data_IF_631614030817
#
_entry.id   IF_631614030817
#
_cell.length_a   1.000
_cell.length_b   1.000
_cell.length_c   1.000
_cell.angle_alpha   90.00
_cell.angle_beta   90.00
_cell.angle_gamma   90.00
#
_symmetry.space_group_name_H-M   'P 1'
#
loop_
_entity.id
_entity.type
_entity.pdbx_description
1 polymer ?
#
# COMPACT_ATOMS: atom_id res chain seq x y z
N UNK A 1 37.74 -15.06 -55.19
CA UNK A 1 37.82 -13.85 -54.03
C UNK A 1 37.14 -13.81 -52.98
N UNK A 2 35.70 -13.60 -54.20
CA UNK A 2 34.15 -12.98 -53.32
C UNK A 2 33.76 -14.40 -52.72
N UNK A 3 33.71 -15.87 -52.46
CA UNK A 3 33.29 -16.67 -51.86
C UNK A 3 33.81 -17.27 -50.75
N UNK A 4 35.08 -16.97 -50.49
CA UNK A 4 36.18 -16.99 -49.09
C UNK A 4 35.46 -15.52 -48.46
N UNK A 5 35.39 -14.12 -48.70
CA UNK A 5 34.74 -13.32 -48.13
C UNK A 5 33.23 -13.89 -47.32
N UNK A 6 32.06 -14.36 -48.02
CA UNK A 6 30.99 -14.90 -47.53
C UNK A 6 31.43 -15.92 -46.76
N UNK A 7 31.79 -17.11 -46.72
CA UNK A 7 32.11 -17.97 -45.83
C UNK A 7 32.60 -17.18 -44.29
N UNK A 8 33.55 -15.92 -44.89
CA UNK A 8 33.78 -15.24 -43.30
C UNK A 8 33.05 -14.73 -42.86
N UNK A 9 32.12 -14.15 -43.27
CA UNK A 9 30.82 -13.44 -42.96
C UNK A 9 29.88 -14.63 -42.35
N UNK A 10 29.73 -15.23 -42.97
CA UNK A 10 28.67 -16.39 -42.02
C UNK A 10 29.20 -16.97 -40.91
N UNK A 11 30.65 -17.10 -41.00
CA UNK A 11 31.43 -17.96 -39.66
C UNK A 11 31.05 -16.87 -38.66
N UNK A 12 31.47 -15.40 -39.02
CA UNK A 12 30.91 -14.59 -37.94
C UNK A 12 29.42 -13.98 -37.77
N UNK A 13 28.62 -13.92 -38.28
CA UNK A 13 26.83 -14.13 -37.77
C UNK A 13 26.78 -15.53 -37.12
N UNK A 14 27.49 -16.57 -37.27
CA UNK A 14 26.92 -17.49 -36.16
C UNK A 14 27.59 -17.56 -35.24
N UNK A 15 28.97 -17.19 -34.93
CA UNK A 15 29.77 -16.83 -33.94
C UNK A 15 29.27 -15.88 -32.98
N UNK A 16 28.27 -15.11 -33.44
CA UNK A 16 27.73 -13.49 -32.84
C UNK A 16 26.43 -14.55 -32.38
N UNK A 17 25.61 -15.09 -33.21
CA UNK A 17 24.57 -15.92 -33.10
C UNK A 17 25.26 -17.40 -31.36
N UNK A 18 26.30 -17.29 -31.42
CA UNK A 18 26.08 -18.14 -30.80
C UNK A 18 26.41 -18.04 -29.42
N UNK A 19 27.33 -16.85 -29.71
CA UNK A 19 27.59 -15.83 -28.33
C UNK A 19 26.37 -14.97 -27.67
N UNK A 20 25.38 -14.61 -28.46
CA UNK A 20 23.63 -13.90 -27.86
C UNK A 20 23.08 -15.23 -26.98
N UNK A 21 23.69 -16.71 -27.21
CA UNK A 21 22.78 -17.57 -26.39
C UNK A 21 23.33 -18.13 -25.27
N UNK A 22 24.41 -17.57 -24.99
CA UNK A 22 24.92 -18.01 -24.00
C UNK A 22 24.83 -16.91 -22.34
N UNK A 23 23.96 -15.67 -23.05
CA UNK A 23 23.64 -14.58 -22.33
C UNK A 23 22.46 -15.08 -21.54
N UNK A 24 22.01 -15.91 -21.86
CA UNK A 24 20.41 -16.36 -21.50
C UNK A 24 20.13 -17.14 -20.32
N UNK A 25 21.02 -17.53 -18.96
CA UNK A 25 20.61 -18.27 -18.35
C UNK A 25 21.13 -17.55 -16.60
N UNK A 26 20.34 -16.43 -16.27
CA UNK A 26 20.76 -16.32 -15.33
C UNK A 26 19.97 -16.80 -13.95
N UNK A 27 20.30 -17.94 -13.54
CA UNK A 27 19.97 -18.59 -12.43
C UNK A 27 19.54 -17.57 -11.38
N UNK A 28 18.30 -17.53 -11.12
CA UNK A 28 17.99 -16.69 -9.90
C UNK A 28 18.21 -17.16 -8.33
N UNK A 29 18.96 -16.27 -7.88
CA UNK A 29 19.63 -17.21 -6.37
C UNK A 29 18.96 -17.26 -5.67
N UNK A 30 19.66 -18.67 -4.86
CA UNK A 30 18.10 -19.07 -3.44
C UNK A 30 18.31 -18.30 -2.18
N UNK A 31 18.61 -17.50 -2.38
CA UNK A 31 18.65 -15.95 -1.42
C UNK A 31 17.32 -14.73 -1.80
N UNK A 32 17.26 -14.46 -3.15
CA UNK A 32 16.01 -13.88 -3.92
C UNK A 32 15.09 -14.22 -2.90
N UNK A 33 14.28 -14.34 -2.50
CA UNK A 33 13.07 -15.23 -1.54
C UNK A 33 13.24 -14.04 -0.48
N UNK A 34 14.51 -14.35 0.00
CA UNK A 34 14.89 -14.06 1.36
C UNK A 34 15.01 -12.39 1.61
N UNK A 35 15.78 -12.14 0.67
CA UNK A 35 15.90 -10.30 0.42
C UNK A 35 14.03 -9.69 -0.08
N UNK A 36 13.36 -10.64 -0.78
CA UNK A 36 12.15 -10.41 -0.97
C UNK A 36 10.80 -10.02 -0.28
N UNK A 37 11.32 -11.61 1.36
CA UNK A 37 10.74 -10.87 2.61
C UNK A 37 10.95 -9.85 3.61
N UNK A 38 12.67 -9.70 3.75
CA UNK A 38 13.26 -8.81 4.08
C UNK A 38 12.50 -7.10 3.68
N UNK A 39 12.35 -6.94 2.69
CA UNK A 39 11.68 -5.87 1.72
C UNK A 39 9.86 -5.82 2.04
N UNK A 40 9.40 -6.96 2.64
CA UNK A 40 8.14 -6.49 2.96
C UNK A 40 8.24 -6.27 4.32
N UNK A 41 8.94 -7.00 5.28
CA UNK A 41 9.44 -6.08 6.98
C UNK A 41 9.51 -4.84 6.61
N UNK A 42 10.02 -4.08 5.53
CA UNK A 42 10.94 -2.96 5.38
C UNK A 42 9.52 -1.92 4.97
N UNK A 43 8.38 -2.39 4.19
CA UNK A 43 7.46 -1.88 3.84
C UNK A 43 6.49 -1.80 5.16
N UNK A 44 6.21 -2.49 5.79
CA UNK A 44 5.66 -2.70 6.90
C UNK A 44 6.24 -1.43 7.89
N UNK A 45 7.48 -1.52 8.05
CA UNK A 45 7.81 -0.53 8.98
C UNK A 45 8.22 0.89 8.62
N UNK A 46 7.98 1.57 6.86
CA UNK A 46 7.86 3.20 6.54
C UNK A 46 6.28 3.09 6.91
N UNK A 47 5.61 2.13 6.52
CA UNK A 47 3.90 2.27 6.50
C UNK A 47 4.00 2.90 8.10
N UNK A 48 4.23 2.05 8.73
CA UNK A 48 3.99 2.28 10.35
C UNK A 48 4.66 3.83 10.64
N UNK A 49 5.95 3.98 10.01
CA UNK A 49 6.57 5.31 10.14
C UNK A 49 5.79 6.60 9.97
N UNK A 50 4.85 6.72 8.89
CA UNK A 50 4.63 7.04 8.07
C UNK A 50 2.88 7.56 8.27
N UNK A 51 2.52 6.62 9.07
CA UNK A 51 1.26 6.98 10.43
C UNK A 51 1.74 7.22 11.26
N UNK A 52 2.68 7.30 11.55
CA UNK A 52 3.18 7.86 13.19
C UNK A 52 3.49 9.40 12.87
N UNK A 53 3.93 10.29 11.40
CA UNK A 53 4.33 11.34 11.37
C UNK A 53 2.83 11.62 10.94
N UNK A 54 2.27 10.89 10.39
CA UNK A 54 0.98 11.74 10.06
C UNK A 54 -0.22 12.14 11.57
N UNK A 55 -0.30 11.17 12.16
CA UNK A 55 -0.75 11.55 13.35
C UNK A 55 -0.06 12.45 14.45
N UNK A 56 0.96 12.70 14.29
CA UNK A 56 2.00 14.10 15.29
C UNK A 56 1.82 15.17 14.13
N UNK A 57 1.69 15.41 13.06
CA UNK A 57 1.93 16.16 12.14
C UNK A 57 0.10 16.82 12.39
N UNK A 58 -1.01 16.08 12.54
CA UNK A 58 -2.84 16.72 12.45
C UNK A 58 -3.05 16.55 14.26
N UNK A 59 -1.91 16.32 15.31
CA UNK A 59 -2.07 16.43 16.29
C UNK A 59 -1.66 17.72 16.66
N UNK A 60 -0.45 18.05 16.14
CA UNK A 60 0.37 19.48 16.10
C UNK A 60 -0.62 20.35 15.56
N UNK A 61 -1.22 20.36 14.92
CA UNK A 61 -2.07 21.70 13.99
C UNK A 61 -3.52 21.73 14.92
N UNK A 62 -4.42 20.56 15.47
CA UNK A 62 -5.18 20.47 16.62
C UNK A 62 -4.65 21.01 17.61
N UNK A 63 -3.69 21.29 18.53
CA UNK A 63 -3.30 21.84 19.06
C UNK A 63 -2.66 23.36 18.58
N UNK A 64 -2.52 23.70 17.41
CA UNK A 64 -2.29 25.05 17.10
C UNK A 64 -3.45 25.81 16.64
N UNK A 65 -4.73 25.03 16.50
CA UNK A 65 -6.32 25.81 16.40
C UNK A 65 -6.55 25.84 18.07
N UNK A 66 -6.34 24.96 19.30
CA UNK A 66 -6.44 25.23 20.67
C UNK A 66 -5.94 26.06 21.13
N UNK A 67 -4.25 26.74 20.99
CA UNK A 67 -3.83 27.85 21.01
C UNK A 67 -4.44 28.87 20.66
N UNK A 68 -4.86 29.34 19.17
CA UNK A 68 -5.61 30.30 18.70
C UNK A 68 -7.09 30.47 18.82
N UNK A 69 -7.96 29.50 19.48
CA UNK A 69 -9.16 29.73 20.42
C UNK A 69 -8.94 30.26 21.38
N UNK A 70 -7.68 29.76 22.31
CA UNK A 70 -7.65 30.09 23.93
C UNK A 70 -7.16 31.64 23.71
N UNK A 71 -5.93 31.60 22.83
CA UNK A 71 -5.39 33.24 23.14
C UNK A 71 -5.87 34.47 21.81
N UNK A 72 -6.41 33.90 20.82
CA UNK A 72 -6.66 35.09 20.17
C UNK A 72 -8.24 34.86 19.93
N UNK A 73 -9.45 34.00 19.85
CA UNK A 73 -10.71 34.31 19.89
C UNK A 73 -11.19 34.34 20.97
N UNK A 74 -11.13 33.70 22.08
CA UNK A 74 -11.77 33.65 23.10
C UNK A 74 -11.99 34.68 23.49
N UNK A 75 -11.01 35.99 23.81
CA UNK A 75 -10.71 37.24 24.15
C UNK A 75 -11.12 38.07 23.77
N UNK A 76 -11.06 38.30 21.73
CA UNK A 76 -12.52 38.76 20.83
C UNK A 76 -14.30 38.56 21.12
N UNK A 77 -13.93 37.19 20.99
CA UNK A 77 -15.60 36.56 21.72
C UNK A 77 -16.20 37.22 22.84
N UNK A 78 -15.13 37.55 23.91
CA UNK A 78 -15.55 38.14 25.20
C UNK A 78 -15.82 39.67 24.77
N UNK A 79 -15.01 39.69 24.76
CA UNK A 79 -15.09 41.36 24.24
C UNK A 79 -16.41 41.59 23.32
N UNK A 80 -16.90 41.30 22.16
CA UNK A 80 -18.24 40.98 21.74
C UNK A 80 -19.48 40.61 22.57
N UNK A 81 -19.42 39.76 23.25
CA UNK A 81 -20.23 39.34 24.32
C UNK A 81 -20.45 40.29 25.28
N UNK A 82 -19.54 40.87 25.82
CA UNK A 82 -19.70 42.40 26.87
C UNK A 82 -20.18 43.29 25.90
N UNK A 83 -19.60 44.13 24.62
CA UNK A 83 -20.12 44.62 23.84
C UNK A 83 -21.47 44.72 23.50
N UNK A 84 -22.00 43.79 23.87
CA UNK A 84 -24.00 43.60 23.24
C UNK A 84 -24.56 44.54 23.82
N UNK A 85 -25.37 45.77 23.56
CA UNK A 85 -26.20 46.21 24.44
C UNK A 85 -26.66 46.28 25.70
N UNK A 86 -27.48 45.12 25.93
CA UNK A 86 -28.46 44.12 26.65
C UNK A 86 -27.41 43.53 27.52
N UNK A 87 -26.41 42.67 26.97
CA UNK A 87 -25.55 42.61 28.35
C UNK A 87 -24.84 43.46 28.98
N UNK A 88 -24.35 44.35 28.20
CA UNK A 88 -23.44 45.72 28.92
C UNK A 88 -24.29 46.25 29.81
N UNK A 89 -25.35 46.39 29.69
CA UNK A 89 -26.60 47.31 30.68
C UNK A 89 -26.74 46.47 31.85
N UNK A 90 -26.72 44.82 31.52
CA UNK A 90 -27.14 43.81 32.57
C UNK A 90 -25.65 44.00 33.62
N UNK A 91 -24.66 43.68 33.06
CA UNK A 91 -23.22 43.67 33.64
C UNK A 91 -22.87 45.03 34.35
N UNK A 92 -23.47 46.39 33.84
CA UNK A 92 -23.00 47.31 33.96
C UNK A 92 -23.63 47.37 35.79
N UNK A 93 -25.00 47.27 35.36
CA UNK A 93 -25.95 47.37 36.44
C UNK A 93 -25.61 46.47 37.66
N UNK A 94 -25.03 44.93 37.64
CA UNK A 94 -24.69 43.87 38.09
C UNK A 94 -23.31 44.33 39.20
N UNK A 95 -21.93 45.09 38.48
CA UNK A 95 -21.10 46.04 38.93
C UNK A 95 -21.73 46.70 39.73
N UNK A 96 -22.49 48.15 39.55
CA UNK A 96 -22.36 48.91 39.84
C UNK A 96 -23.43 48.43 41.63
N UNK A 97 -24.00 47.74 41.39
CA UNK A 97 -24.91 47.26 42.41
C UNK A 97 -23.69 47.08 43.71
N UNK A 98 -23.06 46.68 43.48
CA UNK A 98 -21.90 45.88 44.27
C UNK A 98 -22.41 44.82 45.03
N UNK A 99 -23.60 44.32 44.60
CA UNK A 99 -23.79 42.59 45.05
C UNK A 99 -23.04 41.58 44.26
N UNK A 100 -22.30 40.95 45.68
CA UNK A 100 -21.69 39.61 45.32
C UNK A 100 -22.49 38.16 44.60
N UNK A 101 -23.37 38.29 45.18
CA UNK A 101 -24.75 37.04 44.93
C UNK A 101 -24.97 37.42 43.75
N UNK A 102 -25.44 38.85 42.80
CA UNK A 102 -26.14 38.77 41.44
C UNK A 102 -24.99 39.03 40.48
N UNK A 103 -23.22 39.22 40.88
CA UNK A 103 -22.30 38.52 39.97
C UNK A 103 -21.69 37.65 40.11
N UNK A 104 -22.55 36.20 40.83
CA UNK A 104 -21.81 35.50 40.72
C UNK A 104 -23.31 34.47 40.12
N UNK A 105 -24.32 34.77 40.46
CA UNK A 105 -25.62 34.37 39.39
C UNK A 105 -25.59 34.89 37.97
N UNK A 106 -24.91 35.89 37.77
CA UNK A 106 -24.89 36.04 36.29
C UNK A 106 -23.95 34.97 35.91
N UNK A 107 -22.27 34.79 36.44
CA UNK A 107 -21.17 34.12 36.06
C UNK A 107 -21.91 32.81 35.54
N UNK A 108 -23.00 32.42 37.07
CA UNK A 108 -23.25 30.90 36.69
C UNK A 108 -24.03 30.49 35.26
N UNK A 109 -25.19 31.86 35.05
CA UNK A 109 -26.03 31.40 34.24
C UNK A 109 -25.77 31.61 32.73
N UNK A 110 -24.58 32.46 32.73
CA UNK A 110 -23.50 33.17 31.57
C UNK A 110 -22.49 31.72 31.19
N UNK A 111 -21.75 31.79 32.22
CA UNK A 111 -20.32 30.94 31.74
C UNK A 111 -20.90 29.46 31.07
N UNK A 112 -21.73 28.30 30.98
CA UNK A 112 -22.35 27.25 30.48
C UNK A 112 -22.43 27.71 29.31
N UNK A 113 -22.98 29.02 28.84
CA UNK A 113 -23.80 28.87 27.51
C UNK A 113 -22.21 29.82 26.89
N UNK A 114 -21.67 30.44 27.43
CA UNK A 114 -20.37 30.95 26.54
C UNK A 114 -19.44 30.10 26.26
N UNK A 115 -18.99 28.64 26.83
CA UNK A 115 -18.19 27.62 27.40
C UNK A 115 -19.20 26.99 26.23
N UNK A 116 -20.28 26.61 26.26
CA UNK A 116 -21.24 25.89 24.54
C UNK A 116 -20.51 26.71 23.45
N UNK A 117 -20.49 27.91 23.44
CA UNK A 117 -20.31 28.42 22.39
C UNK A 117 -18.73 28.27 21.71
N UNK A 118 -17.61 28.25 22.52
CA UNK A 118 -16.37 28.17 22.85
C UNK A 118 -16.16 26.58 22.05
N UNK A 119 -16.75 25.44 22.81
CA UNK A 119 -16.81 24.23 22.64
C UNK A 119 -17.24 24.05 20.78
N UNK A 120 -18.19 24.17 20.79
CA UNK A 120 -18.85 24.43 19.17
C UNK A 120 -17.73 24.86 18.30
N UNK A 121 -16.72 25.95 18.20
CA UNK A 121 -16.26 26.49 17.78
C UNK A 121 -15.06 26.05 17.58
N UNK A 122 -14.58 25.35 18.92
CA UNK A 122 -13.56 24.13 18.73
C UNK A 122 -13.50 23.07 17.59
N UNK A 123 -14.84 22.27 17.66
CA UNK A 123 -15.39 21.58 17.12
C UNK A 123 -15.53 21.74 15.50
N UNK A 124 -16.23 23.03 15.17
CA UNK A 124 -16.32 23.44 13.80
C UNK A 124 -15.23 23.69 13.00
N UNK A 125 -13.85 23.90 14.07
CA UNK A 125 -12.01 24.61 13.23
C UNK A 125 -11.88 22.69 13.37
N UNK A 126 -11.69 21.81 14.27
CA UNK A 126 -11.14 20.75 14.28
C UNK A 126 -11.33 19.40 13.53
N UNK A 127 -13.03 19.50 13.45
CA UNK A 127 -13.69 18.68 12.78
C UNK A 127 -12.97 17.92 11.23
N UNK A 128 -12.58 19.14 10.42
CA UNK A 128 -12.10 19.14 9.13
C UNK A 128 -10.71 18.62 9.26
N UNK A 129 -10.07 19.10 9.88
CA UNK A 129 -9.01 17.81 10.35
C UNK A 129 -8.48 16.68 10.45
N UNK A 130 -9.97 16.46 11.19
CA UNK A 130 -10.21 14.24 11.33
C UNK A 130 -10.31 14.11 10.28
N UNK A 131 -11.12 14.67 9.43
CA UNK A 131 -11.72 14.07 8.29
C UNK A 131 -10.70 14.57 7.07
N UNK A 132 -9.28 14.59 7.13
CA UNK A 132 -8.76 14.92 5.98
C UNK A 132 -7.28 14.22 6.92
N UNK A 133 -7.34 14.01 8.01
CA UNK A 133 -6.58 13.51 9.02
C UNK A 133 -6.86 11.31 8.54
N UNK A 134 -8.27 11.20 8.23
CA UNK A 134 -8.85 9.82 8.29
C UNK A 134 -8.64 9.52 6.30
N UNK A 135 -9.08 10.38 5.93
CA UNK A 135 -8.59 10.02 4.15
C UNK A 135 -7.32 9.81 3.97
N UNK A 136 -6.36 10.93 4.28
CA UNK A 136 -4.77 10.56 4.00
C UNK A 136 -4.32 9.27 4.73
N UNK A 137 -4.83 8.66 6.02
CA UNK A 137 -4.56 7.50 6.48
C UNK A 137 -5.27 6.32 5.66
N UNK A 138 -6.77 6.28 5.42
CA UNK A 138 -7.17 5.38 4.91
C UNK A 138 -6.40 4.75 3.39
N UNK A 139 -5.92 6.32 2.36
CA UNK A 139 -5.04 6.06 1.73
C UNK A 139 -3.81 5.99 2.10
N UNK A 140 -3.41 6.02 2.62
CA UNK A 140 -1.83 5.42 2.78
C UNK A 140 -2.14 4.58 3.45
N UNK A 141 -2.73 3.72 4.20
CA UNK A 141 -2.76 2.39 4.01
C UNK A 141 -3.31 0.95 3.42
N UNK A 142 -4.07 1.90 2.18
CA UNK A 142 -4.46 1.15 0.73
C UNK A 142 -3.16 1.08 -0.17
N UNK A 143 -1.90 2.05 -0.08
CA UNK A 143 -1.26 2.11 -1.15
C UNK A 143 -0.34 1.06 -0.66
N UNK A 144 0.17 1.34 0.41
CA UNK A 144 1.23 0.15 1.66
C UNK A 144 0.64 -1.41 1.64
N UNK A 145 -0.76 -1.60 1.40
CA UNK A 145 -1.57 -2.99 1.54
C UNK A 145 -1.19 -3.52 -0.20
N UNK A 146 -1.32 -2.77 -0.98
CA UNK A 146 -1.25 -2.88 -2.25
C UNK A 146 0.40 -3.36 -2.44
N UNK A 147 1.34 -2.53 -1.78
CA UNK A 147 2.75 -2.79 -1.92
C UNK A 147 2.94 -4.35 -1.34
N UNK A 148 2.40 -4.49 -0.40
CA UNK A 148 2.81 -5.52 0.44
C UNK A 148 1.94 -6.81 -0.29
N UNK A 149 0.93 -6.72 -1.48
CA UNK A 149 0.63 -8.02 -1.84
C UNK A 149 1.16 -7.52 -3.50
N UNK A 150 1.77 -7.33 -3.53
CA UNK A 150 3.20 -7.03 -5.11
C UNK A 150 4.27 -7.52 -4.31
N UNK A 151 4.74 -7.26 -3.18
CA UNK A 151 5.94 -7.95 -2.66
C UNK A 151 5.76 -9.96 -2.41
N UNK A 152 4.90 -9.86 -2.11
CA UNK A 152 4.18 -11.24 -2.12
C UNK A 152 4.14 -11.91 -2.84
N UNK A 153 3.49 -11.55 -3.85
CA UNK A 153 3.40 -12.10 -5.19
C UNK A 153 4.63 -12.18 -6.30
N UNK A 154 5.92 -10.93 -5.80
CA UNK A 154 7.08 -11.24 -6.14
C UNK A 154 7.55 -13.02 -4.94
N UNK A 155 7.56 -12.27 -3.87
CA UNK A 155 8.27 -13.87 -3.04
C UNK A 155 7.94 -14.48 -3.76
N UNK A 156 6.44 -15.02 -3.67
CA UNK A 156 6.33 -16.68 -4.33
C UNK A 156 6.58 -16.86 -5.57
N UNK A 157 7.00 -16.23 -6.71
CA UNK A 157 7.34 -16.33 -7.62
C UNK A 157 9.33 -16.42 -7.37
N UNK A 158 9.71 -15.56 -6.70
CA UNK A 158 11.13 -16.26 -6.82
C UNK A 158 11.40 -17.65 -5.38
N UNK A 159 10.61 -17.79 -5.00
CA UNK A 159 10.11 -19.32 -4.57
C UNK A 159 10.19 -20.38 -5.20
N UNK A 160 9.20 -20.11 -5.72
CA UNK A 160 8.66 -21.41 -6.64
C UNK A 160 10.10 -21.43 -7.96
N UNK A 161 10.84 -20.22 -8.37
CA UNK A 161 12.13 -20.27 -9.14
C UNK A 161 13.37 -21.07 -8.37
N UNK A 162 13.53 -20.52 -7.03
CA UNK A 162 14.56 -20.57 -6.52
C UNK A 162 14.65 -22.84 -6.17
N UNK A 163 13.20 -23.08 -6.03
CA UNK A 163 13.72 -24.37 -5.32
C UNK A 163 12.90 -24.96 -6.96
N UNK A 164 13.00 -24.99 -7.97
CA UNK A 164 13.09 -25.37 -9.04
C UNK A 164 15.10 -26.12 -9.74
N UNK A 165 15.60 -24.51 -9.18
CA UNK A 165 17.08 -24.70 -9.19
C UNK A 165 17.60 -25.56 -8.25
N UNK A 166 17.08 -25.70 -7.44
CA UNK A 166 17.52 -26.10 -5.99
C UNK A 166 17.54 -27.93 -6.51
N UNK A 167 16.63 -28.12 -6.70
CA UNK A 167 15.97 -29.66 -7.15
C UNK A 167 16.55 -30.12 -7.98
N UNK A 168 16.85 -29.02 -9.25
CA UNK A 168 17.55 -29.55 -9.82
C UNK A 168 19.37 -29.73 -10.13
N UNK A 169 19.66 -28.79 -9.15
CA UNK A 169 21.13 -29.02 -8.94
C UNK A 169 21.61 -30.09 -7.97
N UNK A 170 20.63 -29.95 -6.98
CA UNK A 170 20.08 -31.70 -6.41
C UNK A 170 20.17 -33.36 -6.81
N UNK A 171 19.66 -33.06 -7.83
CA UNK A 171 19.48 -34.45 -8.66
C UNK A 171 21.33 -34.52 -9.58
N UNK A 172 21.73 -33.17 -10.13
CA UNK A 172 22.45 -33.46 -10.91
C UNK A 172 23.72 -33.55 -9.59
N UNK A 173 23.67 -33.79 -8.71
CA UNK A 173 24.58 -33.91 -7.44
C UNK A 173 24.31 -35.34 -7.12
N UNK A 174 23.79 -36.23 -6.85
CA UNK A 174 23.03 -37.29 -6.55
C UNK A 174 23.49 -38.42 -7.44
N UNK A 175 23.05 -37.94 -8.50
CA UNK A 175 23.45 -38.61 -10.13
C UNK A 175 25.00 -38.86 -10.20
N UNK A 176 25.97 -37.99 -9.75
CA UNK A 176 26.90 -38.17 -9.58
C UNK A 176 27.89 -38.33 -11.57
N UNK A 177 27.24 -37.94 -12.45
CA UNK A 177 27.56 -38.64 -13.98
C UNK A 177 27.40 -37.32 -14.70
N UNK A 178 28.22 -37.60 -15.94
CA UNK A 178 28.51 -36.33 -16.90
C UNK A 178 27.67 -35.97 -17.57
N UNK A 179 27.37 -35.11 -18.37
CA UNK A 179 26.12 -34.29 -18.69
C UNK A 179 25.08 -35.05 -19.98
N UNK A 180 25.53 -35.83 -20.87
CA UNK A 180 25.18 -36.15 -21.84
C UNK A 180 23.72 -37.07 -22.26
N UNK A 181 23.86 -38.18 -21.51
CA UNK A 181 23.04 -39.51 -22.12
C UNK A 181 21.67 -39.21 -21.38
N UNK A 182 21.91 -38.54 -20.04
CA UNK A 182 19.99 -38.10 -19.11
C UNK A 182 19.53 -37.23 -20.21
N UNK A 183 20.31 -36.18 -20.39
CA UNK A 183 19.00 -34.95 -21.39
C UNK A 183 18.50 -35.90 -22.61
N UNK A 184 19.13 -36.66 -23.16
CA UNK A 184 17.77 -37.72 -23.99
C UNK A 184 16.99 -38.22 -23.36
N UNK A 185 16.93 -39.06 -22.77
CA UNK A 185 16.31 -39.50 -21.72
C UNK A 185 15.05 -38.63 -20.87
N UNK A 186 15.68 -37.53 -20.77
CA UNK A 186 14.19 -36.65 -20.08
C UNK A 186 13.34 -35.86 -21.03
N UNK A 187 14.29 -35.70 -22.10
CA UNK A 187 13.86 -35.18 -23.55
C UNK A 187 12.83 -36.30 -24.33
N UNK A 188 12.85 -37.30 -23.63
CA UNK A 188 11.90 -38.66 -24.82
C UNK A 188 10.93 -38.57 -23.73
N UNK A 189 11.17 -38.60 -22.42
CA UNK A 189 10.18 -38.40 -21.63
C UNK A 189 8.81 -37.23 -21.62
N UNK A 190 9.15 -36.79 -21.69
CA UNK A 190 8.77 -35.21 -22.32
C UNK A 190 7.98 -35.44 -23.09
N UNK A 191 8.21 -35.88 -24.76
CA UNK A 191 7.57 -36.21 -25.72
C UNK A 191 6.92 -37.52 -25.50
N UNK A 192 6.84 -38.33 -24.53
CA UNK A 192 6.40 -38.91 -24.55
C UNK A 192 5.16 -38.82 -23.44
N UNK A 193 5.22 -37.79 -22.30
CA UNK A 193 4.31 -37.34 -21.60
C UNK A 193 3.34 -36.46 -22.67
N UNK A 194 3.86 -35.44 -23.46
CA UNK A 194 3.35 -34.42 -24.36
C UNK A 194 2.08 -35.53 -25.24
N UNK A 195 3.02 -36.75 -26.15
CA UNK A 195 1.84 -37.32 -26.87
C UNK A 195 0.90 -38.30 -26.01
N UNK A 196 1.14 -38.53 -24.71
CA UNK A 196 0.16 -39.29 -23.77
C UNK A 196 -0.98 -38.43 -23.40
N UNK A 197 -0.86 -37.07 -23.17
CA UNK A 197 -1.55 -35.86 -22.77
C UNK A 197 -2.47 -35.55 -24.24
N UNK A 198 -1.57 -35.79 -25.62
CA UNK A 198 -2.23 -35.54 -27.50
C UNK A 198 -3.34 -36.34 -27.44
N UNK A 199 -3.16 -37.72 -27.16
CA UNK A 199 -3.76 -39.25 -27.06
C UNK A 199 -4.95 -39.22 -25.38
N UNK A 200 -4.96 -38.45 -24.51
CA UNK A 200 -5.94 -38.45 -23.86
C UNK A 200 -7.10 -37.44 -23.72
N UNK A 201 -7.15 -37.17 -25.22
CA UNK A 201 -8.57 -36.37 -25.48
C UNK A 201 -9.82 -37.06 -25.72
N UNK A 202 -10.31 -38.01 -25.12
CA UNK A 202 -11.78 -37.90 -24.11
C UNK A 202 -11.98 -37.30 -23.07
N UNK A 203 -12.67 -36.54 -22.90
CA UNK A 203 -14.08 -35.66 -22.06
C UNK A 203 -13.53 -36.48 -20.27
N UNK A 204 -13.51 -36.02 -19.98
CA UNK A 204 -14.40 -35.18 -19.06
C UNK A 204 -13.66 -33.90 -17.64
N UNK A 205 -13.81 -32.71 -17.88
CA UNK A 205 -14.06 -32.15 -16.60
C UNK A 205 -13.21 -31.71 -16.00
N UNK A 206 -11.74 -30.69 -16.22
CA UNK A 206 -11.62 -29.66 -15.24
C UNK A 206 -10.74 -28.25 -16.02
N UNK A 207 -11.00 -27.78 -17.38
CA UNK A 207 -10.72 -26.82 -17.84
C UNK A 207 -11.60 -25.48 -18.22
N UNK A 208 -12.67 -26.16 -17.99
CA UNK A 208 -13.76 -25.32 -18.38
C UNK A 208 -14.30 -24.62 -17.24
N UNK A 209 -14.41 -24.86 -15.86
CA UNK A 209 -14.40 -23.84 -14.65
C UNK A 209 -14.21 -22.48 -14.28
N UNK A 210 -12.86 -22.14 -14.93
CA UNK A 210 -12.11 -21.04 -14.75
C UNK A 210 -12.78 -19.87 -15.64
N UNK A 211 -12.46 -20.15 -16.94
CA UNK A 211 -12.63 -19.13 -18.13
C UNK A 211 -14.27 -18.63 -18.01
N UNK A 212 -15.34 -19.59 -17.61
CA UNK A 212 -16.98 -19.72 -17.81
C UNK A 212 -17.25 -18.43 -16.28
N UNK A 213 -16.82 -18.52 -15.46
CA UNK A 213 -16.98 -17.43 -14.21
C UNK A 213 -16.14 -16.27 -14.21
N UNK A 214 -15.27 -16.02 -15.49
CA UNK A 214 -14.77 -14.71 -15.71
C UNK A 214 -15.17 -14.35 -16.86
N UNK A 215 -16.03 -14.83 -17.39
CA UNK A 215 -16.73 -14.26 -18.49
C UNK A 215 -17.96 -14.08 -17.68
N UNK A 216 -19.09 -14.61 -16.82
CA UNK A 216 -20.20 -14.31 -16.46
C UNK A 216 -20.36 -13.23 -15.26
N UNK A 217 -19.13 -13.01 -14.55
CA UNK A 217 -18.55 -12.16 -13.73
C UNK A 217 -18.45 -10.72 -14.47
N UNK A 218 -17.64 -10.93 -15.70
CA UNK A 218 -17.38 -9.63 -17.06
C UNK A 218 -18.90 -8.83 -16.89
N UNK A 219 -19.63 -10.09 -17.67
CA UNK A 219 -20.81 -9.14 -18.12
C UNK A 219 -22.10 -8.86 -17.36
N UNK A 220 -22.23 -9.14 -15.96
CA UNK A 220 -22.98 -8.95 -15.18
C UNK A 220 -22.33 -7.58 -14.98
N UNK A 221 -20.74 -7.03 -14.98
CA UNK A 221 -20.27 -5.18 -15.03
C UNK A 221 -21.39 -4.50 -15.68
N UNK A 222 -20.68 -5.14 -16.76
CA UNK A 222 -21.45 -4.53 -18.32
C UNK A 222 -22.93 -4.18 -18.75
N UNK A 223 -23.77 -4.47 -17.69
CA UNK A 223 -25.44 -4.57 -17.84
C UNK A 223 -25.50 -3.34 -16.59
N UNK A 224 -24.86 -2.83 -16.13
CA UNK A 224 -25.20 -1.65 -15.19
C UNK A 224 -23.99 -0.54 -15.27
#
# INVERSE_FOLDING_TARGET
>A
MQMLQKIRQLSLISLISLSLLIMGCVSIPPEAPELSAQLGNRISAIEQSNLTLLHRYFDRKKQDIDDFIQHEWVPEFANQFFAEPAIANVWDQIVASGNRQDRLKFILKTSPKLQQQINQKRVELIQPLEVLEQRIETKLTADYAQAKAINNSITGFLLSASKVVENRDRYLEMAGVDSDEITQLIDTTDIIISDLLQKSQNIEGKIAKGENYLRRINELRNSL
#
